data_IF_376597875143
#
_entry.id   IF_376597875143
#
_cell.length_a   1.000
_cell.length_b   1.000
_cell.length_c   1.000
_cell.angle_alpha   90.00
_cell.angle_beta   90.00
_cell.angle_gamma   90.00
#
_symmetry.space_group_name_H-M   'P 1'
#
loop_
_entity.id
_entity.type
_entity.pdbx_description
1 polymer ?
#
# COMPACT_ATOMS: atom_id res chain seq x y z
N UNK A 1 -19.50 -7.25 -0.23
CA UNK A 1 -18.68 -5.84 -0.07
C UNK A 1 -17.01 -6.03 -0.86
N UNK A 2 -16.78 -5.14 -1.07
CA UNK A 2 -15.68 -5.26 -1.66
C UNK A 2 -14.62 -4.45 -1.05
N UNK A 3 -13.33 -5.21 -0.43
CA UNK A 3 -12.44 -4.44 0.53
C UNK A 3 -11.31 -3.46 -0.52
N UNK A 4 -10.82 -2.84 0.09
CA UNK A 4 -10.85 -1.84 -1.19
C UNK A 4 -9.08 -1.85 -0.44
N UNK A 5 -7.77 -2.01 -1.41
CA UNK A 5 -6.71 -2.20 -0.43
C UNK A 5 -5.89 -0.31 -1.46
N UNK A 6 -5.78 0.15 -0.54
CA UNK A 6 -4.66 1.41 -1.24
C UNK A 6 -3.48 1.88 -0.16
N UNK A 7 -2.59 2.26 -0.98
CA UNK A 7 -1.46 2.27 -0.94
C UNK A 7 -1.14 3.97 -0.05
N UNK A 8 -0.95 4.38 0.94
CA UNK A 8 -0.98 5.44 1.98
C UNK A 8 1.03 5.90 2.44
N UNK A 9 1.52 7.24 1.47
CA UNK A 9 2.51 7.81 1.72
C UNK A 9 2.69 8.37 2.70
N UNK A 10 3.59 8.61 3.87
CA UNK A 10 3.31 9.68 4.84
C UNK A 10 4.57 9.93 4.76
N UNK A 11 4.56 11.34 5.13
CA UNK A 11 5.83 12.27 5.61
C UNK A 11 5.12 12.16 7.30
N UNK A 12 6.47 11.22 8.04
CA UNK A 12 6.32 11.83 9.66
C UNK A 12 6.61 12.80 10.12
N UNK A 13 7.44 13.60 9.31
CA UNK A 13 7.80 14.61 9.75
C UNK A 13 7.02 16.19 9.96
N UNK A 14 5.81 16.06 8.79
CA UNK A 14 4.53 16.58 8.86
C UNK A 14 3.32 16.30 9.26
N UNK A 15 3.29 14.81 9.94
CA UNK A 15 2.41 14.40 10.51
C UNK A 15 1.29 14.12 9.67
N UNK A 16 1.47 13.77 8.07
CA UNK A 16 0.66 13.95 6.97
C UNK A 16 0.55 12.74 5.84
N UNK A 17 -0.39 12.29 5.27
CA UNK A 17 -0.59 11.59 4.21
C UNK A 17 -0.01 12.72 3.03
N UNK A 18 1.22 12.44 2.28
CA UNK A 18 1.87 12.93 0.92
C UNK A 18 0.96 12.65 -0.19
N UNK A 19 0.42 11.20 -0.35
CA UNK A 19 0.39 10.53 -1.43
C UNK A 19 -0.89 9.39 -0.87
N UNK A 20 -1.92 9.22 -1.37
CA UNK A 20 -2.67 7.91 -1.09
C UNK A 20 -3.53 7.44 -2.67
N UNK A 21 -3.40 6.30 -2.33
CA UNK A 21 -3.84 5.35 -4.41
C UNK A 21 -4.05 4.16 -3.81
N UNK A 22 -5.28 4.20 -4.47
CA UNK A 22 -6.00 3.09 -4.44
C UNK A 22 -4.89 1.58 -5.25
N UNK A 23 -4.71 0.50 -4.71
CA UNK A 23 -4.14 -0.60 -5.43
C UNK A 23 -4.79 -1.16 -6.04
N UNK A 24 -6.25 -2.26 -5.70
CA UNK A 24 -6.85 -3.11 -5.71
C UNK A 24 -7.92 -3.21 -5.21
N UNK A 25 -8.45 -5.10 -5.47
CA UNK A 25 -9.65 -5.71 -4.85
C UNK A 25 -8.81 -6.90 -4.21
N UNK A 26 -10.10 -8.12 -4.19
CA UNK A 26 -10.02 -9.21 -4.08
C UNK A 26 -8.31 -10.07 -4.31
N UNK A 27 -7.93 -9.59 -5.65
CA UNK A 27 -6.76 -10.65 -6.09
C UNK A 27 -5.45 -9.86 -5.72
N UNK A 28 -5.55 -8.46 -5.77
CA UNK A 28 -4.45 -7.48 -4.87
C UNK A 28 -4.76 -7.84 -3.54
N UNK A 29 -5.19 -8.11 -2.69
CA UNK A 29 -5.59 -9.03 -1.58
C UNK A 29 -4.57 -10.11 -1.37
N UNK A 30 -5.23 -10.91 -2.19
CA UNK A 30 -4.33 -12.41 -2.05
C UNK A 30 -2.81 -11.98 -2.27
N UNK A 31 -2.37 -11.50 -3.45
CA UNK A 31 -0.87 -10.90 -3.46
C UNK A 31 -0.30 -10.15 -2.52
N UNK A 32 -0.82 -9.44 -1.85
CA UNK A 32 -0.26 -8.66 -0.37
C UNK A 32 -0.32 -9.39 0.31
N UNK A 33 -1.28 -10.45 0.84
CA UNK A 33 -0.92 -11.64 1.50
C UNK A 33 0.20 -12.18 1.47
N UNK A 34 0.29 -13.19 0.04
CA UNK A 34 1.54 -13.76 -0.12
C UNK A 34 3.22 -12.72 -0.14
N UNK A 35 3.17 -11.92 -0.55
CA UNK A 35 3.77 -10.66 -0.32
C UNK A 35 4.65 -10.50 0.74
N UNK A 36 3.66 -10.06 1.94
CA UNK A 36 4.07 -9.73 3.07
C UNK A 36 3.82 -11.35 4.24
N UNK A 37 3.74 -12.25 3.80
CA UNK A 37 3.22 -12.90 4.67
C UNK A 37 3.06 -12.98 6.44
N UNK A 38 2.50 -11.75 6.31
CA UNK A 38 2.26 -11.64 7.87
C UNK A 38 0.81 -10.77 8.09
N UNK A 39 0.34 -11.16 9.06
CA UNK A 39 -0.96 -10.61 9.39
C UNK A 39 -0.63 -9.07 9.86
N UNK A 40 -1.59 -7.93 9.32
CA UNK A 40 -1.83 -6.70 9.71
C UNK A 40 -0.93 -6.02 10.90
N UNK A 41 -0.36 -5.04 10.86
CA UNK A 41 0.58 -4.07 12.39
C UNK A 41 -0.80 -3.56 12.98
N UNK A 42 -2.06 -3.10 12.58
CA UNK A 42 -2.87 -2.65 13.22
C UNK A 42 -3.96 -3.10 12.77
N UNK A 43 -5.10 -3.58 13.29
CA UNK A 43 -6.77 -3.81 12.72
C UNK A 43 -7.96 -2.76 14.06
N UNK A 44 -8.58 -1.95 13.20
CA UNK A 44 -9.77 -0.86 13.77
C UNK A 44 -10.85 -1.36 13.05
N UNK A 45 -11.96 -1.15 13.91
CA UNK A 45 -13.39 -0.84 13.20
C UNK A 45 -13.31 -0.71 11.61
N UNK A 46 -13.03 -2.45 11.13
CA UNK A 46 -12.85 -2.82 9.79
C UNK A 46 -12.12 -2.43 9.24
N UNK A 47 -10.79 -1.75 8.84
CA UNK A 47 -9.45 -1.33 8.67
C UNK A 47 -8.62 -2.22 9.71
N UNK A 48 -7.89 -3.08 8.01
CA UNK A 48 -6.44 -2.95 8.63
C UNK A 48 -5.23 -2.62 7.51
N UNK A 49 -4.24 -2.40 8.40
CA UNK A 49 -3.03 -1.47 8.00
C UNK A 49 -1.63 -2.24 8.40
N UNK A 50 -1.06 -2.38 7.02
CA UNK A 50 0.06 -2.96 7.13
C UNK A 50 1.46 -1.75 6.95
N UNK A 51 2.05 -2.17 8.52
CA UNK A 51 3.10 -0.95 7.97
C UNK A 51 4.38 -1.59 8.07
N UNK A 52 5.32 -0.55 7.74
CA UNK A 52 6.75 -1.03 7.24
C UNK A 52 7.00 -1.69 6.03
N UNK A 53 5.89 -1.07 5.01
CA UNK A 53 5.88 -1.69 3.52
C UNK A 53 7.30 -1.20 3.10
N UNK A 54 7.93 -1.68 1.80
CA UNK A 54 9.02 -1.20 1.31
C UNK A 54 8.56 -0.59 0.04
N UNK A 55 8.81 0.12 -0.90
CA UNK A 55 8.78 0.59 -1.89
C UNK A 55 8.88 -1.18 -3.03
N UNK A 56 9.25 -2.10 -3.24
CA UNK A 56 9.47 -3.02 -3.56
C UNK A 56 8.60 -4.28 -3.12
N UNK A 57 8.20 -3.92 -1.95
CA UNK A 57 6.93 -5.51 -1.59
C UNK A 57 5.93 -4.72 -2.79
N UNK A 58 5.65 -3.15 -2.54
CA UNK A 58 4.16 -2.30 -2.94
C UNK A 58 4.18 -2.84 -4.49
N UNK A 59 5.55 -2.79 -5.05
CA UNK A 59 5.55 -2.68 -6.56
C UNK A 59 5.22 -4.63 -6.82
N UNK A 60 5.73 -5.23 -6.12
CA UNK A 60 5.49 -6.79 -6.00
C UNK A 60 3.67 -7.04 -5.85
N UNK A 61 3.05 -6.16 -5.26
CA UNK A 61 1.93 -6.21 -4.76
C UNK A 61 1.12 -5.64 -6.05
N UNK A 62 1.41 -4.70 -6.93
CA UNK A 62 0.76 -3.56 -7.50
C UNK A 62 0.78 -4.48 -9.00
N UNK A 63 1.45 -5.62 -9.23
CA UNK A 63 1.54 -6.35 -10.52
C UNK A 63 0.00 -7.10 -10.70
N UNK A 64 -0.03 -7.39 -9.61
CA UNK A 64 -2.44 -8.12 -9.55
C UNK A 64 -2.77 -6.58 -9.34
N UNK A 65 -2.66 -5.39 -10.06
CA UNK A 65 -3.27 -4.28 -9.99
C UNK A 65 -4.39 -4.97 -10.87
N UNK A 66 -5.88 -3.97 -9.93
CA UNK A 66 -7.09 -3.88 -11.19
C UNK A 66 -7.14 -2.62 -12.00
N UNK A 67 -7.96 -2.57 -13.18
CA UNK A 67 -7.81 -1.58 -14.34
C UNK A 67 -7.83 -0.29 -13.96
N UNK A 68 -8.01 0.46 -12.32
CA UNK A 68 -7.98 1.72 -11.82
C UNK A 68 -6.49 1.53 -10.91
N UNK A 69 -6.11 0.45 -10.50
CA UNK A 69 -5.06 -0.02 -9.53
C UNK A 69 -3.47 0.68 -10.14
N UNK A 70 -2.80 0.91 -9.06
CA UNK A 70 -1.72 1.91 -8.93
C UNK A 70 -0.35 0.43 -9.83
N UNK A 71 -0.39 0.85 -10.73
CA UNK A 71 0.78 -0.54 -11.47
C UNK A 71 2.69 -0.36 -11.04
N UNK A 72 3.07 -1.70 -10.94
CA UNK A 72 4.17 -1.17 -10.99
C UNK A 72 5.19 0.18 -11.22
N UNK A 73 4.91 0.09 -12.15
CA UNK A 73 6.08 1.74 -13.01
C UNK A 73 5.14 2.90 -12.39
N UNK A 74 4.11 3.07 -11.89
CA UNK A 74 3.24 4.58 -10.75
C UNK A 74 4.31 3.88 -9.74
N UNK A 75 4.08 2.55 -9.13
CA UNK A 75 4.94 2.81 -7.71
C UNK A 75 6.40 2.90 -7.63
N UNK A 76 6.98 2.66 -8.83
CA UNK A 76 8.87 3.12 -9.43
C UNK A 76 8.84 4.72 -9.18
N UNK A 77 7.38 5.24 -9.83
CA UNK A 77 8.21 6.49 -10.10
C UNK A 77 7.43 7.35 -8.41
N UNK A 78 6.59 6.58 -7.97
CA UNK A 78 6.27 7.56 -6.00
C UNK A 78 7.72 7.35 -5.56
N UNK A 79 8.30 6.00 -5.56
CA UNK A 79 9.37 5.20 -4.85
C UNK A 79 10.57 6.96 -5.26
N UNK A 80 10.61 6.83 -6.28
CA UNK A 80 11.68 8.13 -7.14
C UNK A 80 11.82 9.74 -6.25
N UNK A 81 9.95 9.85 -6.59
CA UNK A 81 9.71 10.80 -5.42
C UNK A 81 9.96 11.23 -4.47
N UNK A 82 8.94 10.03 -3.64
CA UNK A 82 9.15 9.69 -1.93
C UNK A 82 9.62 8.55 -1.63
N UNK A 83 11.13 8.69 -1.45
CA UNK A 83 12.26 7.70 -0.82
C UNK A 83 11.77 7.58 0.19
N UNK A 84 12.29 6.22 0.68
CA UNK A 84 12.57 5.38 1.98
C UNK A 84 14.06 5.33 2.43
N UNK A 85 14.24 5.67 3.52
CA UNK A 85 13.87 7.19 4.23
C UNK A 85 13.92 8.72 3.46
N UNK A 86 12.98 9.50 4.13
CA UNK A 86 12.33 9.74 5.09
C UNK A 86 10.96 9.32 5.14
N UNK A 87 10.36 9.18 3.99
CA UNK A 87 8.59 8.70 4.29
C UNK A 87 8.46 7.26 4.22
N UNK A 88 7.32 7.46 5.34
CA UNK A 88 6.69 5.74 5.37
C UNK A 88 5.82 5.47 4.18
N UNK A 89 5.40 4.50 4.14
CA UNK A 89 5.09 3.67 3.00
C UNK A 89 4.23 2.60 4.26
N UNK A 90 2.99 2.52 3.82
CA UNK A 90 1.31 1.51 4.20
C UNK A 90 0.29 1.09 3.32
N UNK A 91 0.17 0.17 3.53
CA UNK A 91 -0.81 -0.44 2.85
C UNK A 91 -2.69 -0.60 4.25
N UNK A 92 -3.38 -0.08 3.66
CA UNK A 92 -4.99 0.14 4.37
C UNK A 92 -5.47 -0.72 3.58
N UNK A 93 -6.32 -1.36 4.13
CA UNK A 93 -7.59 -2.07 3.95
C UNK A 93 -8.99 -1.53 4.38
N UNK A 94 -10.00 -1.48 3.45
CA UNK A 94 -11.26 -0.90 4.19
C UNK A 94 -12.35 -2.19 3.40
N UNK A 95 -13.09 -2.28 4.56
CA UNK A 95 -14.39 -3.47 4.27
C UNK A 95 -15.74 -3.02 3.94
#
# INVERSE_FOLDING_TARGET
>A
MGSDLTLLIIDPRAGAVVRARWLGMSGTLSRLRDVLARPPTTSYHGTECWADVTCEQVAQIAVESYADGATPAEIDAFAQRFPTPPYWWLIARDY
#
